data_IF_585719525982
#
_entry.id   IF_585719525982
#
_cell.length_a   1.000
_cell.length_b   1.000
_cell.length_c   1.000
_cell.angle_alpha   90.00
_cell.angle_beta   90.00
_cell.angle_gamma   90.00
#
_symmetry.space_group_name_H-M   'P 1'
#
loop_
_entity.id
_entity.type
_entity.pdbx_description
1 polymer ?
#
# COMPACT_ATOMS: atom_id res chain seq x y z
N UNK A 1 2.49 19.64 -0.93
CA UNK A 1 3.90 19.46 -0.15
C UNK A 1 4.72 18.99 -1.30
N UNK A 2 5.27 20.16 -1.03
CA UNK A 2 6.95 20.07 -1.63
C UNK A 2 7.45 18.84 -0.62
N UNK A 3 8.06 17.74 -0.71
CA UNK A 3 8.90 16.62 -0.02
C UNK A 3 10.41 17.31 -0.73
N UNK A 4 11.15 18.22 0.29
CA UNK A 4 12.57 18.00 0.54
C UNK A 4 13.78 16.99 0.56
N UNK A 5 14.37 16.95 -0.05
CA UNK A 5 15.24 16.03 0.09
C UNK A 5 15.87 15.20 1.34
N UNK A 6 15.46 16.27 2.83
CA UNK A 6 15.86 16.05 4.16
C UNK A 6 14.43 14.96 4.54
N UNK A 7 13.07 15.36 4.23
CA UNK A 7 12.22 14.68 4.51
C UNK A 7 11.86 13.41 3.69
N UNK A 8 12.06 13.33 2.76
CA UNK A 8 11.93 12.05 1.96
C UNK A 8 12.85 10.28 2.74
N UNK A 9 12.10 9.39 2.63
CA UNK A 9 12.68 8.48 2.56
C UNK A 9 13.71 7.89 2.95
N UNK A 10 14.53 8.29 1.69
CA UNK A 10 15.87 8.04 1.43
C UNK A 10 16.91 8.93 2.46
N UNK A 11 16.53 10.11 2.34
CA UNK A 11 16.77 11.30 3.52
C UNK A 11 17.13 11.05 4.96
N UNK A 12 16.37 10.09 5.58
CA UNK A 12 16.06 9.30 6.54
C UNK A 12 16.43 8.09 6.79
N UNK A 13 17.34 7.61 6.19
CA UNK A 13 18.49 6.32 6.31
C UNK A 13 17.74 5.17 5.96
N UNK A 14 16.98 5.42 5.26
CA UNK A 14 16.04 4.22 4.07
C UNK A 14 17.25 4.12 2.84
N UNK A 15 17.75 2.38 2.57
CA UNK A 15 18.21 2.30 1.13
C UNK A 15 17.36 2.22 0.09
N UNK A 16 16.19 1.92 0.13
CA UNK A 16 15.19 1.56 -0.93
C UNK A 16 13.84 2.07 -0.34
N UNK A 17 12.88 2.80 -0.92
CA UNK A 17 11.62 3.39 -0.99
C UNK A 17 10.93 3.13 -1.93
N UNK A 18 10.05 2.48 -1.78
CA UNK A 18 8.92 2.14 -3.05
C UNK A 18 7.33 2.86 -2.06
N UNK A 19 6.85 3.26 -2.83
CA UNK A 19 5.65 4.57 -2.34
C UNK A 19 5.10 5.65 -2.95
N UNK A 20 4.83 6.38 -1.71
CA UNK A 20 4.30 7.29 -2.10
C UNK A 20 4.31 8.57 -0.63
N UNK A 21 4.73 10.11 -0.89
CA UNK A 21 5.08 10.49 -0.12
C UNK A 21 4.01 11.83 0.47
N UNK A 22 3.23 11.56 0.20
CA UNK A 22 1.81 12.77 -0.05
C UNK A 22 1.32 11.80 1.46
N UNK A 23 0.76 12.61 2.11
CA UNK A 23 -0.61 12.45 3.49
C UNK A 23 -2.01 11.92 3.19
N UNK A 24 -2.09 11.91 1.95
CA UNK A 24 -3.30 11.51 1.24
C UNK A 24 -3.25 10.79 0.06
N UNK A 25 -4.00 10.00 -0.88
CA UNK A 25 -3.59 8.93 -1.81
C UNK A 25 -5.17 9.50 -2.53
N UNK A 26 -5.55 9.48 -3.10
CA UNK A 26 -6.93 9.64 -4.10
C UNK A 26 -7.36 8.72 -4.79
N UNK A 27 -6.76 7.50 -5.20
CA UNK A 27 -6.97 6.48 -6.03
C UNK A 27 -5.87 5.11 -5.85
N UNK A 28 -6.89 3.77 -5.31
CA UNK A 28 -6.07 3.04 -5.04
C UNK A 28 -5.87 1.74 -5.90
N UNK A 29 -6.44 2.04 -7.20
CA UNK A 29 -6.25 1.35 -8.32
C UNK A 29 -5.33 1.81 -9.36
N UNK A 30 -4.15 1.02 -10.03
CA UNK A 30 -3.70 1.44 -11.12
C UNK A 30 -2.88 2.93 -11.17
N UNK A 31 -2.29 3.10 -10.22
CA UNK A 31 -1.83 4.29 -9.04
C UNK A 31 -0.39 4.35 -10.10
N UNK A 32 0.36 5.69 -10.08
CA UNK A 32 1.46 6.20 -10.01
C UNK A 32 2.17 6.51 -8.57
N UNK A 33 3.42 5.42 -8.34
CA UNK A 33 3.71 5.27 -7.04
C UNK A 33 5.13 6.03 -7.38
N UNK A 34 6.19 6.10 -6.29
CA UNK A 34 7.67 6.49 -6.40
C UNK A 34 8.64 5.36 -6.10
N UNK A 35 9.46 5.37 -6.92
CA UNK A 35 10.56 4.21 -6.67
C UNK A 35 12.13 5.26 -6.55
N UNK A 36 12.46 5.66 -5.35
CA UNK A 36 13.70 6.13 -4.93
C UNK A 36 13.65 7.46 -5.60
N UNK A 37 12.63 8.49 -5.72
CA UNK A 37 12.38 9.55 -6.31
C UNK A 37 12.08 9.59 -7.99
N UNK A 38 11.71 8.42 -8.49
CA UNK A 38 11.40 8.23 -9.55
C UNK A 38 10.04 7.59 -9.67
N UNK A 39 9.59 8.41 -10.38
CA UNK A 39 7.80 8.01 -10.55
C UNK A 39 7.56 6.83 -11.60
N UNK A 40 6.53 5.86 -10.62
CA UNK A 40 6.42 4.57 -11.75
C UNK A 40 4.86 4.20 -11.43
N UNK A 41 4.48 3.70 -12.84
CA UNK A 41 3.38 3.87 -13.05
C UNK A 41 2.97 2.07 -12.23
N UNK A 42 1.86 2.01 -11.62
CA UNK A 42 1.81 0.75 -10.91
C UNK A 42 0.23 0.11 -11.57
N UNK A 43 0.39 -1.22 -11.42
CA UNK A 43 -0.87 -1.72 -11.82
C UNK A 43 -1.56 -2.49 -10.88
N UNK A 44 -3.08 -2.36 -10.88
CA UNK A 44 -3.62 -3.56 -9.63
C UNK A 44 -4.03 -2.26 -7.86
N UNK A 45 -3.98 -3.21 -7.47
CA UNK A 45 -4.79 -2.45 -5.81
C UNK A 45 -2.95 -1.90 -5.12
N UNK A 46 -3.19 -0.99 -4.61
CA UNK A 46 -2.05 -0.28 -3.73
C UNK A 46 -1.87 -1.26 -2.85
N UNK A 47 -2.32 -1.47 -1.57
CA UNK A 47 -2.09 -2.53 -0.65
C UNK A 47 -1.63 -3.80 -1.43
N UNK A 48 -1.56 -4.37 -2.52
CA UNK A 48 -1.23 -5.41 -3.14
C UNK A 48 0.28 -5.19 -3.57
N UNK A 49 0.42 -4.44 -4.33
CA UNK A 49 1.60 -3.92 -4.99
C UNK A 49 2.65 -3.55 -4.05
N UNK A 50 2.33 -2.76 -2.93
CA UNK A 50 3.34 -2.22 -1.47
C UNK A 50 3.48 -3.79 -0.74
N UNK A 51 2.84 -4.97 -0.95
CA UNK A 51 3.32 -5.74 -0.43
C UNK A 51 3.99 -7.09 -0.84
N UNK A 52 3.72 -6.79 -2.75
CA UNK A 52 4.65 -7.51 -3.88
C UNK A 52 5.92 -6.98 -3.50
N UNK A 53 5.97 -5.38 -3.56
CA UNK A 53 7.24 -5.30 -3.27
C UNK A 53 8.01 -5.16 -1.89
N UNK A 54 7.35 -5.68 -1.25
CA UNK A 54 8.30 -5.76 0.24
C UNK A 54 8.62 -7.05 0.08
N UNK A 55 7.56 -8.60 -0.29
CA UNK A 55 8.16 -9.55 -0.73
C UNK A 55 9.46 -9.50 -1.81
N UNK A 56 9.28 -8.79 -2.26
CA UNK A 56 10.39 -8.63 -3.73
C UNK A 56 12.35 -8.32 -2.71
N UNK A 57 11.93 -7.47 -2.07
CA UNK A 57 12.57 -6.96 -1.13
C UNK A 57 13.46 -8.04 -0.33
N UNK A 58 12.21 -8.40 0.38
CA UNK A 58 12.56 -9.47 1.14
C UNK A 58 13.44 -10.51 0.68
N UNK A 59 13.19 -11.55 -0.53
CA UNK A 59 13.91 -12.18 -1.25
C UNK A 59 14.60 -11.61 -1.74
N UNK A 60 15.20 -10.44 -2.05
CA UNK A 60 16.40 -10.24 -2.68
C UNK A 60 17.63 -9.92 -1.55
N UNK A 61 16.83 -10.14 0.13
CA UNK A 61 18.07 -9.45 1.23
C UNK A 61 18.14 -10.76 1.71
N UNK A 62 17.44 -12.26 1.55
CA UNK A 62 17.18 -12.90 2.47
C UNK A 62 18.30 -13.79 3.19
N UNK A 63 19.61 -13.32 2.97
CA UNK A 63 21.15 -13.91 2.87
C UNK A 63 21.47 -12.86 4.33
N UNK A 64 20.80 -11.71 4.48
CA UNK A 64 21.57 -10.83 4.82
C UNK A 64 20.53 -10.18 6.29
N UNK A 65 21.15 -9.97 7.05
CA UNK A 65 20.03 -8.72 8.06
C UNK A 65 19.47 -7.66 7.16
N UNK A 66 18.10 -7.43 7.51
CA UNK A 66 17.66 -6.22 6.99
C UNK A 66 16.30 -5.98 7.62
N UNK A 67 15.66 -4.21 7.49
CA UNK A 67 14.92 -3.52 8.17
C UNK A 67 13.70 -3.48 6.90
N UNK A 68 12.65 -3.67 7.61
CA UNK A 68 11.50 -3.62 6.25
C UNK A 68 10.12 -2.90 6.54
N UNK A 69 10.25 -1.57 6.22
CA UNK A 69 8.70 -1.17 7.18
C UNK A 69 7.49 -0.59 6.15
N UNK A 70 6.42 -1.27 6.29
CA UNK A 70 5.29 -1.56 5.07
C UNK A 70 4.18 -0.97 6.41
N UNK A 71 4.31 0.52 5.73
CA UNK A 71 2.87 0.89 6.50
C UNK A 71 1.68 1.22 5.52
N UNK A 72 0.74 0.53 5.26
CA UNK A 72 -0.05 0.62 4.56
C UNK A 72 -0.90 1.41 4.73
N UNK A 73 -1.21 2.62 3.74
CA UNK A 73 -2.25 3.37 3.73
C UNK A 73 -4.00 3.17 4.03
N UNK A 74 -4.03 1.90 3.41
CA UNK A 74 -5.38 1.24 3.60
C UNK A 74 -5.75 1.06 5.12
N UNK A 75 -6.95 1.34 5.64
CA UNK A 75 -8.03 1.38 5.14
C UNK A 75 -8.15 3.12 5.23
N UNK A 76 -7.32 3.95 5.08
CA UNK A 76 -7.95 5.32 5.29
C UNK A 76 -9.04 5.50 3.50
N UNK A 77 -9.67 6.91 3.92
CA UNK A 77 -10.05 7.61 2.73
C UNK A 77 -9.46 7.61 1.17
N UNK A 78 -9.31 7.40 0.26
CA UNK A 78 -11.08 7.21 -0.30
C UNK A 78 -11.05 5.67 0.35
N UNK A 79 -12.69 5.48 0.24
CA UNK A 79 -12.93 3.99 0.62
C UNK A 79 -13.07 2.88 -0.94
N UNK A 80 -11.51 2.81 -1.26
CA UNK A 80 -12.20 1.79 -2.50
C UNK A 80 -11.36 0.47 -2.07
N UNK A 81 -11.53 -0.50 -2.70
CA UNK A 81 -11.00 -2.15 -2.35
C UNK A 81 -11.86 -2.76 -3.74
N UNK A 82 -11.14 -3.74 -3.78
CA UNK A 82 -11.76 -4.51 -5.21
C UNK A 82 -13.00 -4.98 -4.81
N UNK A 83 -13.85 -5.43 -5.90
CA UNK A 83 -15.32 -5.72 -5.70
C UNK A 83 -15.66 -7.03 -5.02
N UNK A 84 -15.22 -7.78 -4.93
CA UNK A 84 -15.06 -9.34 -4.23
C UNK A 84 -14.78 -8.78 -2.39
N UNK A 85 -14.25 -8.01 -2.00
CA UNK A 85 -13.70 -7.96 -0.75
C UNK A 85 -15.30 -7.16 -0.06
N UNK A 86 -15.70 -6.18 -1.26
CA UNK A 86 -16.66 -5.70 -1.10
C UNK A 86 -17.87 -5.51 -1.14
N UNK A 87 -18.16 -7.22 -1.97
CA UNK A 87 -19.55 -7.55 -1.93
C UNK A 87 -19.78 -8.60 -0.87
N UNK A 88 -18.84 -9.42 -0.79
CA UNK A 88 -18.96 -10.15 0.59
C UNK A 88 -19.46 -9.59 2.02
N UNK A 89 -18.70 -8.34 2.34
CA UNK A 89 -19.43 -7.47 3.14
C UNK A 89 -20.87 -6.92 2.73
N UNK A 90 -21.20 -6.36 2.42
CA UNK A 90 -22.65 -5.91 1.38
C UNK A 90 -23.38 -6.91 1.46
N UNK A 91 -22.92 -8.57 1.30
CA UNK A 91 -23.89 -9.38 1.11
C UNK A 91 -23.98 -9.87 2.58
N UNK A 92 -23.70 -9.41 3.73
CA UNK A 92 -24.01 -9.42 4.93
C UNK A 92 -24.74 -8.30 5.81
N UNK A 93 -25.35 -6.94 4.78
CA UNK A 93 -26.04 -6.36 5.59
C UNK A 93 -24.96 -4.90 5.89
N UNK A 94 -23.97 -4.66 5.47
CA UNK A 94 -23.08 -3.35 5.97
C UNK A 94 -24.03 -2.19 4.96
N UNK A 95 -23.58 -1.13 5.55
CA UNK A 95 -23.45 -0.35 4.35
C UNK A 95 -22.23 0.19 3.76
N UNK A 96 -22.04 0.94 2.92
CA UNK A 96 -21.10 0.68 1.74
C UNK A 96 -19.86 1.00 2.09
N UNK A 97 -19.69 2.16 3.42
CA UNK A 97 -18.68 2.30 3.76
C UNK A 97 -17.63 1.33 4.82
N UNK A 98 -18.73 1.00 5.58
CA UNK A 98 -18.32 -0.59 6.48
C UNK A 98 -17.64 -1.60 5.35
N UNK A 99 -18.81 -1.79 4.33
CA UNK A 99 -18.32 -2.79 3.35
C UNK A 99 -16.76 -2.69 2.90
N UNK A 100 -16.97 -1.51 2.34
CA UNK A 100 -14.95 -0.94 1.67
C UNK A 100 -14.11 -1.01 3.14
N UNK A 101 -14.33 -0.53 4.16
CA UNK A 101 -13.75 -0.80 5.24
C UNK A 101 -13.12 -1.98 5.56
N UNK A 102 -14.05 -2.80 5.95
CA UNK A 102 -13.58 -3.93 6.28
C UNK A 102 -13.11 -4.70 5.23
N UNK A 103 -13.31 -4.43 3.40
CA UNK A 103 -13.11 -5.11 2.35
C UNK A 103 -11.58 -5.06 3.22
N UNK A 104 -11.10 -3.56 3.01
CA UNK A 104 -9.54 -3.15 2.96
C UNK A 104 -9.26 -3.66 4.11
N UNK A 105 -9.55 -3.93 5.14
CA UNK A 105 -8.64 -4.64 6.23
C UNK A 105 -8.59 -6.01 6.14
N UNK A 106 -9.59 -6.50 5.66
CA UNK A 106 -9.79 -8.44 4.72
C UNK A 106 -8.18 -8.28 4.14
N UNK A 107 -8.06 -7.53 2.85
CA UNK A 107 -6.98 -7.76 2.17
C UNK A 107 -5.78 -7.52 2.72
N UNK A 108 -5.56 -6.72 3.50
CA UNK A 108 -4.34 -6.36 4.29
C UNK A 108 -3.74 -7.93 4.98
N UNK A 109 -4.96 -8.22 5.96
CA UNK A 109 -5.17 -9.82 6.17
C UNK A 109 -4.85 -10.83 5.26
N UNK A 110 -4.94 -11.07 4.24
CA UNK A 110 -4.68 -12.13 3.01
C UNK A 110 -3.11 -11.79 2.31
N UNK A 111 -2.69 -10.30 2.98
CA UNK A 111 -1.35 -9.89 2.40
C UNK A 111 -0.27 -10.06 3.35
N UNK A 112 -0.69 -10.82 4.43
CA UNK A 112 0.07 -10.62 5.48
C UNK A 112 -0.04 -12.73 5.87
N UNK A 113 -0.34 -13.02 5.43
CA UNK A 113 -1.16 -14.62 5.10
C UNK A 113 -1.93 -15.20 5.54
N UNK A 114 -3.11 -14.37 5.92
CA UNK A 114 -4.49 -14.45 6.33
C UNK A 114 -5.45 -15.53 4.90
#
# INVERSE_FOLDING_TARGET
VVIDVLTHPNGQGFDEFFGFCSGHWNNYFDTTLERNGESVRTKGYITDVLTDAAIQFIEKNKDRSFFCYVPYNAPHSPFQVPDHYFDKYKKRGLDDKLACVYGMCENIDDNLGG
#
